data_IF_027289492560
#
_entry.id   IF_027289492560
#
_cell.length_a   1.000
_cell.length_b   1.000
_cell.length_c   1.000
_cell.angle_alpha   90.00
_cell.angle_beta   90.00
_cell.angle_gamma   90.00
#
_symmetry.space_group_name_H-M   'P 1'
#
loop_
_entity.id
_entity.type
_entity.pdbx_description
1 polymer ?
#
# COMPACT_ATOMS: atom_id res chain seq x y z
N UNK A 1 -19.12 6.16 1.53
CA UNK A 1 -18.33 5.52 2.30
C UNK A 1 -17.23 6.17 2.60
N UNK A 2 -15.99 6.59 2.83
CA UNK A 2 -14.20 6.77 2.43
C UNK A 2 -13.88 5.53 2.67
N UNK A 3 -13.05 5.42 1.96
CA UNK A 3 -11.54 4.07 2.34
C UNK A 3 -10.22 4.41 2.59
N UNK A 4 -9.71 4.18 3.68
CA UNK A 4 -8.61 4.43 4.70
C UNK A 4 -7.67 2.97 4.36
N UNK A 5 -6.01 3.68 4.22
CA UNK A 5 -4.82 2.97 4.64
C UNK A 5 -4.33 3.20 5.81
N UNK A 6 -3.96 2.69 7.07
CA UNK A 6 -4.06 2.59 7.87
C UNK A 6 -2.31 1.84 8.03
N UNK A 7 -1.53 2.80 8.81
CA UNK A 7 -0.19 2.27 8.73
C UNK A 7 0.65 1.98 10.22
N UNK A 8 1.33 0.92 10.03
CA UNK A 8 1.90 0.42 11.39
C UNK A 8 3.08 1.47 11.89
N UNK A 9 3.08 2.46 12.94
CA UNK A 9 4.02 3.33 13.65
C UNK A 9 5.42 2.17 13.65
N UNK A 10 5.41 1.31 13.75
CA UNK A 10 6.71 1.18 13.38
C UNK A 10 7.07 0.15 12.44
N UNK A 11 6.52 0.49 10.93
CA UNK A 11 6.53 0.28 9.98
C UNK A 11 6.98 1.74 8.68
N UNK A 12 6.03 2.35 8.85
CA UNK A 12 5.80 3.48 8.05
C UNK A 12 5.45 4.50 8.37
N UNK A 13 5.57 4.54 9.85
CA UNK A 13 5.68 6.34 10.03
C UNK A 13 3.94 6.83 10.11
N UNK A 14 3.52 6.43 11.15
CA UNK A 14 1.86 6.34 11.51
C UNK A 14 0.87 7.37 10.56
N UNK A 15 0.62 7.05 9.52
CA UNK A 15 -0.16 8.24 8.01
C UNK A 15 -1.52 7.04 8.26
N UNK A 16 -2.40 7.73 7.96
CA UNK A 16 -3.60 7.16 7.50
C UNK A 16 -3.57 8.30 6.18
N UNK A 17 -3.82 7.24 5.29
CA UNK A 17 -4.00 7.33 3.59
C UNK A 17 -5.51 7.42 3.33
N UNK A 18 -6.23 8.44 2.66
CA UNK A 18 -7.67 8.42 2.23
C UNK A 18 -7.42 7.69 0.88
N UNK A 19 -8.44 6.62 0.03
CA UNK A 19 -8.80 6.56 -0.95
C UNK A 19 -9.69 6.80 -1.50
N UNK A 20 -9.51 7.84 -2.29
CA UNK A 20 -10.81 8.62 -3.16
C UNK A 20 -11.68 7.72 -3.95
N UNK A 21 -12.76 7.41 -4.23
CA UNK A 21 -13.60 7.09 -4.97
C UNK A 21 -13.74 5.08 -4.37
N UNK A 22 -12.79 4.43 -3.30
CA UNK A 22 -12.83 3.13 -3.49
C UNK A 22 -14.06 2.84 -2.03
N UNK A 23 -14.46 1.99 -2.43
CA UNK A 23 -15.31 1.38 -1.44
C UNK A 23 -14.82 0.12 -0.29
N UNK A 24 -15.27 0.45 0.66
CA UNK A 24 -14.40 -0.12 1.98
C UNK A 24 -14.87 -1.76 2.03
N UNK A 25 -15.69 -2.40 0.93
CA UNK A 25 -15.77 -3.75 0.91
C UNK A 25 -14.64 -3.91 0.14
N UNK A 26 -13.71 -3.80 -0.71
CA UNK A 26 -12.19 -3.81 -1.29
C UNK A 26 -10.97 -3.88 -1.04
N UNK A 27 -10.68 -2.67 -0.04
CA UNK A 27 -9.56 -2.31 0.57
C UNK A 27 -8.59 -3.54 0.76
N UNK A 28 -8.48 -4.46 0.51
CA UNK A 28 -7.94 -5.90 1.19
C UNK A 28 -7.17 -5.83 1.29
N UNK A 29 -6.45 -5.11 2.67
CA UNK A 29 -4.73 -5.26 3.18
C UNK A 29 -5.02 -6.61 3.64
N UNK A 30 -4.17 -7.49 3.50
CA UNK A 30 -4.04 -9.27 3.83
C UNK A 30 -3.60 -9.08 5.20
N UNK A 31 -3.42 -10.30 5.63
CA UNK A 31 -2.24 -10.43 6.96
C UNK A 31 -0.81 -10.44 6.68
N UNK A 32 -0.66 -11.22 5.32
CA UNK A 32 0.31 -11.13 4.83
C UNK A 32 0.99 -9.73 4.29
N UNK A 33 0.31 -8.85 3.80
CA UNK A 33 1.07 -7.79 3.10
C UNK A 33 1.52 -6.96 4.48
N UNK A 34 0.61 -7.32 5.75
CA UNK A 34 1.41 -6.46 7.29
C UNK A 34 2.12 -7.37 8.00
N UNK A 35 2.71 -8.53 7.44
CA UNK A 35 3.62 -9.31 8.14
C UNK A 35 4.81 -8.95 7.15
N UNK A 36 4.87 -8.68 5.83
CA UNK A 36 5.87 -8.42 4.81
C UNK A 36 6.26 -7.05 5.35
N UNK A 37 5.44 -6.32 5.09
CA UNK A 37 5.50 -4.71 5.81
C UNK A 37 6.59 -4.67 7.10
N UNK A 38 5.57 -5.57 8.14
CA UNK A 38 6.45 -5.78 9.81
C UNK A 38 8.02 -6.40 9.43
N UNK A 39 7.95 -7.29 8.42
CA UNK A 39 9.54 -7.27 8.01
C UNK A 39 10.65 -6.69 7.11
N UNK A 40 10.18 -5.74 6.50
CA UNK A 40 10.87 -4.48 6.05
C UNK A 40 11.54 -3.83 6.80
N UNK A 41 12.95 -3.14 6.44
CA UNK A 41 13.39 -2.27 6.76
C UNK A 41 14.76 -1.89 5.99
N UNK A 42 15.21 -0.40 5.94
CA UNK A 42 16.15 -0.03 5.13
C UNK A 42 15.79 0.70 3.69
N UNK A 43 14.85 0.67 3.52
CA UNK A 43 14.30 1.40 2.50
C UNK A 43 14.92 2.94 1.77
N UNK A 44 15.20 3.47 2.95
CA UNK A 44 15.64 5.14 2.83
C UNK A 44 16.76 4.92 1.65
N UNK A 45 16.22 6.05 0.58
CA UNK A 45 17.39 5.92 -0.77
C UNK A 45 17.04 4.74 -2.00
N UNK A 46 16.50 4.08 -1.57
CA UNK A 46 16.27 2.87 -2.29
C UNK A 46 15.07 2.80 -3.49
N UNK A 47 15.25 2.11 -4.31
CA UNK A 47 14.64 2.09 -5.49
C UNK A 47 13.36 1.11 -5.82
N UNK A 48 12.76 0.66 -4.74
CA UNK A 48 11.81 -0.64 -4.86
C UNK A 48 10.46 -0.73 -6.05
N UNK A 49 10.29 -2.65 -6.28
CA UNK A 49 9.54 -2.64 -7.18
C UNK A 49 8.64 -3.56 -6.53
N UNK A 50 7.41 -3.30 -6.38
CA UNK A 50 6.47 -4.25 -5.76
C UNK A 50 5.06 -4.31 -6.55
N UNK A 51 5.34 -5.85 -6.50
CA UNK A 51 4.68 -6.82 -7.45
C UNK A 51 3.43 -7.69 -7.14
N UNK A 52 2.18 -7.15 -7.61
CA UNK A 52 0.84 -7.98 -7.10
C UNK A 52 0.61 -6.53 -6.16
N UNK A 53 0.67 -4.86 -6.48
CA UNK A 53 0.72 -4.10 -5.50
C UNK A 53 -0.56 -4.06 -4.95
N UNK A 54 -1.73 -4.54 -5.65
CA UNK A 54 -2.96 -3.94 -5.12
C UNK A 54 -3.55 -2.53 -5.19
N UNK A 55 -4.18 -2.30 -4.36
CA UNK A 55 -4.53 -0.84 -3.54
C UNK A 55 -3.48 -0.69 -3.54
N UNK A 56 -2.15 -0.65 -3.22
CA UNK A 56 -1.08 0.27 -3.55
C UNK A 56 -0.70 0.22 -1.75
N UNK A 57 -0.77 -0.71 -0.86
CA UNK A 57 -0.61 -0.55 1.00
C UNK A 57 1.27 -1.09 1.12
N UNK A 58 1.86 -1.56 0.19
CA UNK A 58 3.23 -1.42 0.63
C UNK A 58 3.87 -0.72 -0.73
N UNK A 59 3.39 -0.45 -1.71
CA UNK A 59 3.77 0.92 -2.37
C UNK A 59 4.31 2.35 -1.25
N UNK A 60 2.99 2.46 -1.41
CA UNK A 60 2.44 4.02 -0.07
C UNK A 60 3.99 3.31 1.01
N UNK A 61 3.92 2.48 1.52
CA UNK A 61 4.64 2.33 2.85
C UNK A 61 5.86 2.46 2.45
N UNK A 62 6.48 1.59 1.06
CA UNK A 62 8.03 1.42 0.96
C UNK A 62 8.30 3.51 0.78
N UNK A 63 7.07 4.34 0.47
CA UNK A 63 7.68 5.64 -0.12
C UNK A 63 7.68 6.26 1.29
N UNK A 64 6.76 6.11 2.36
CA UNK A 64 6.84 6.33 3.50
C UNK A 64 8.35 6.16 4.43
N UNK A 65 8.54 4.58 4.00
CA UNK A 65 10.04 4.72 5.17
C UNK A 65 11.17 5.29 3.96
N UNK A 66 11.22 6.11 2.85
CA UNK A 66 12.06 7.19 2.33
C UNK A 66 12.45 6.52 1.14
N UNK A 67 11.76 5.21 0.37
CA UNK A 67 11.87 4.26 -0.52
C UNK A 67 12.21 6.14 -1.66
N UNK A 68 13.17 6.22 -2.44
CA UNK A 68 13.85 7.26 -3.63
C UNK A 68 12.68 7.23 -4.69
N UNK A 69 12.41 5.92 -4.83
CA UNK A 69 11.81 6.00 -6.18
C UNK A 69 10.89 4.15 -5.91
N UNK A 70 9.13 4.30 -6.03
CA UNK A 70 8.82 2.73 -5.97
C UNK A 70 7.83 2.49 -7.54
N UNK A 71 8.04 1.41 -8.05
CA UNK A 71 7.37 0.89 -8.90
C UNK A 71 6.46 0.07 -9.11
N UNK A 72 5.58 0.13 -9.42
CA UNK A 72 4.23 -0.65 -8.35
C UNK A 72 3.10 -1.48 -9.85
N UNK A 73 3.40 -2.56 -10.10
CA UNK A 73 2.93 -3.49 -10.93
C UNK A 73 1.66 -4.39 -10.40
N UNK A 74 0.61 -4.59 -10.65
CA UNK A 74 -0.53 -5.84 -10.82
C UNK A 74 -1.05 -6.19 -11.98
N UNK A 75 -1.08 -7.40 -12.03
CA UNK A 75 -1.84 -7.53 -13.00
C UNK A 75 -3.24 -7.16 -13.59
N UNK A 76 -3.81 -7.25 -12.30
CA UNK A 76 -5.63 -6.44 -12.15
C UNK A 76 -5.50 -5.21 -12.20
N UNK A 77 -6.60 -4.65 -12.73
CA UNK A 77 -7.30 -3.30 -12.97
C UNK A 77 -7.61 -2.96 -11.54
N UNK A 78 -6.93 -2.85 -10.89
CA UNK A 78 -7.31 -2.21 -9.12
C UNK A 78 -8.08 -1.21 -8.86
N UNK A 79 -7.91 -0.50 -10.14
CA UNK A 79 -9.13 0.87 -10.21
C UNK A 79 -10.44 0.55 -10.44
N UNK A 80 -10.68 -0.70 -11.73
CA UNK A 80 -11.96 -1.33 -11.85
C UNK A 80 -12.39 -2.02 -10.72
N UNK A 81 -11.84 -2.60 -10.26
CA UNK A 81 -12.22 -3.93 -8.63
C UNK A 81 -12.65 -2.92 -7.71
N UNK A 82 -11.93 -1.62 -7.59
CA UNK A 82 -12.17 -0.65 -6.79
C UNK A 82 -13.01 0.38 -6.47
N UNK A 83 -13.61 0.27 -7.79
CA UNK A 83 -14.96 1.32 -8.44
C UNK A 83 -15.69 0.66 -8.71
N UNK A 84 -15.86 -0.71 -8.96
CA UNK A 84 -16.86 -1.62 -9.07
C UNK A 84 -17.51 -1.66 -7.58
N UNK A 85 -18.50 -0.53 -7.24
CA UNK A 85 -19.19 -0.61 -6.53
C UNK A 85 -20.44 0.50 -6.38
#
# INVERSE_FOLDING_TARGET
MNAYLEYNPNVFRDKIIKLDGVSLKNIGVSRSSKNVASAISGLNGKAVLDIGCGVGYMTIGALLSGAKSVVAIDICDTEKILRKN
#
